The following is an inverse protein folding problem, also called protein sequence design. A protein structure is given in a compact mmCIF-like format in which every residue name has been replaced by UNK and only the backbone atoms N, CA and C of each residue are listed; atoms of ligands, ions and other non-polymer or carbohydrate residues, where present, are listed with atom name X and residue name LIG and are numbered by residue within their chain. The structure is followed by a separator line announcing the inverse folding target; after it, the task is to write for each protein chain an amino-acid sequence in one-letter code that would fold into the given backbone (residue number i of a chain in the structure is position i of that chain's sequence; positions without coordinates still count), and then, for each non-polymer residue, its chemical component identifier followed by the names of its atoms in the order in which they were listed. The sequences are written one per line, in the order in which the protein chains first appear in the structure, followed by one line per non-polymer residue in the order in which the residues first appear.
data_IF_804404626187
#
_entry.id   IF_804404626187
#
_cell.length_a   1.000
_cell.length_b   1.000
_cell.length_c   1.000
_cell.angle_alpha   90.00
_cell.angle_beta   90.00
_cell.angle_gamma   90.00
#
_symmetry.space_group_name_H-M   'P 1'
#
loop_
_entity.id
_entity.type
_entity.pdbx_description
1 polymer ?
#
# COMPACT_ATOMS: atom_id res chain seq x y z
N UNK A 1 -7.43 0.27 0.61
CA UNK A 1 -7.54 -1.02 1.54
C UNK A 1 -6.34 -2.07 1.11
N UNK A 2 -5.57 -1.94 2.85
CA UNK A 2 -4.01 -3.28 1.66
C UNK A 2 -4.85 -4.52 1.56
N UNK A 3 -4.51 -5.28 0.70
CA UNK A 3 -4.71 -6.33 0.03
C UNK A 3 -3.08 -7.13 0.51
N UNK A 4 -4.01 -8.59 0.49
CA UNK A 4 -2.70 -9.41 0.82
C UNK A 4 -2.02 -9.94 -0.58
N UNK A 5 -0.77 -9.82 -0.94
CA UNK A 5 -0.01 -10.51 -2.05
C UNK A 5 0.20 -11.85 -1.60
N UNK A 6 -0.93 -12.74 -2.56
CA UNK A 6 -0.69 -13.92 -2.04
C UNK A 6 0.80 -14.77 -1.99
N UNK A 7 2.09 -14.16 -2.12
CA UNK A 7 3.34 -14.50 -2.13
C UNK A 7 3.71 -15.70 -0.89
N UNK A 8 3.02 -16.38 -0.15
CA UNK A 8 3.07 -17.28 0.65
C UNK A 8 1.67 -17.92 1.00
N UNK A 9 2.08 -19.09 -0.11
CA UNK A 9 0.72 -20.21 0.53
C UNK A 9 1.27 -20.84 1.32
N UNK A 10 0.61 -21.07 2.81
CA UNK A 10 1.05 -21.95 3.87
C UNK A 10 0.25 -21.36 5.46
N UNK A 11 0.36 -20.88 5.73
CA UNK A 11 0.07 -19.73 7.20
C UNK A 11 -1.76 -19.17 7.00
N UNK A 12 -2.60 -19.71 8.12
CA UNK A 12 -3.53 -18.49 7.94
C UNK A 12 -3.61 -17.94 8.62
N UNK A 13 -4.20 -16.65 7.99
CA UNK A 13 -4.29 -15.27 8.29
C UNK A 13 -5.77 -15.54 9.07
N UNK A 14 -5.42 -16.00 10.53
CA UNK A 14 -6.76 -15.69 11.16
C UNK A 14 -7.23 -14.62 11.23
N UNK A 15 -8.79 -14.76 11.15
CA UNK A 15 -9.46 -13.40 10.51
C UNK A 15 -9.15 -12.66 12.17
N UNK A 16 -9.33 -11.60 12.51
CA UNK A 16 -8.98 -10.68 12.98
C UNK A 16 -10.40 -10.67 14.78
N UNK A 17 -11.16 -11.05 14.40
CA UNK A 17 -12.17 -11.19 14.81
C UNK A 17 -12.38 -13.11 15.70
N UNK A 18 -11.14 -13.64 15.73
CA UNK A 18 -11.12 -15.03 16.22
C UNK A 18 -10.48 -15.12 17.31
N UNK A 19 -10.74 -15.83 18.51
CA UNK A 19 -9.32 -16.07 19.42
C UNK A 19 -8.20 -16.78 19.08
N UNK A 20 -7.04 -16.77 19.31
CA UNK A 20 -5.83 -17.17 18.83
C UNK A 20 -6.04 -18.65 20.04
N UNK A 21 -5.90 -19.40 18.92
CA UNK A 21 -5.72 -20.81 19.78
C UNK A 21 -3.96 -21.15 19.80
N UNK A 22 -3.97 -21.89 21.65
CA UNK A 22 -2.28 -21.78 21.83
C UNK A 22 -1.76 -22.22 20.98
N UNK A 23 -0.27 -22.14 21.35
CA UNK A 23 0.65 -23.15 20.34
C UNK A 23 0.70 -23.06 19.01
N UNK A 24 -0.12 -21.95 18.00
CA UNK A 24 0.00 -22.07 16.75
C UNK A 24 0.54 -20.60 16.54
N UNK A 25 0.74 -21.01 14.91
CA UNK A 25 1.69 -19.65 14.72
C UNK A 25 0.79 -19.01 13.57
N UNK A 26 0.71 -17.34 13.83
CA UNK A 26 -0.02 -16.60 13.16
C UNK A 26 0.31 -15.75 12.07
N UNK A 27 -0.15 -15.33 10.92
CA UNK A 27 0.74 -14.45 10.43
C UNK A 27 -0.32 -13.29 10.79
N UNK A 28 1.08 -12.06 11.23
CA UNK A 28 0.74 -10.39 12.23
C UNK A 28 0.94 -9.58 11.26
N UNK A 29 1.20 -8.52 12.04
CA UNK A 29 1.68 -7.43 11.67
C UNK A 29 1.97 -6.08 12.51
N UNK A 30 3.12 -5.50 12.05
CA UNK A 30 3.38 -4.17 13.70
C UNK A 30 3.29 -2.87 12.32
N UNK A 31 2.86 -2.11 13.01
CA UNK A 31 3.49 -0.69 12.53
C UNK A 31 4.61 -0.03 13.50
N UNK A 32 5.41 0.80 11.85
CA UNK A 32 6.10 1.34 12.48
C UNK A 32 7.22 2.38 11.60
N UNK A 33 7.84 3.05 11.88
CA UNK A 33 8.95 4.01 10.52
C UNK A 33 9.70 2.99 9.74
N UNK A 34 9.71 3.61 8.30
CA UNK A 34 10.66 2.66 7.78
C UNK A 34 11.70 2.43 8.42
N UNK A 35 12.42 3.68 8.93
CA UNK A 35 13.90 3.85 9.82
C UNK A 35 13.72 2.33 10.73
N UNK A 36 12.80 2.33 11.68
CA UNK A 36 12.43 1.71 12.55
C UNK A 36 12.35 0.01 12.51
N UNK A 37 11.63 0.11 11.47
CA UNK A 37 11.85 -1.31 10.19
C UNK A 37 12.95 -1.83 9.87
N UNK A 38 13.76 -0.87 9.26
CA UNK A 38 15.31 -1.44 9.04
C UNK A 38 15.95 -2.23 10.54
N UNK A 39 16.02 -1.26 11.35
CA UNK A 39 16.64 -1.53 12.82
C UNK A 39 16.12 -3.08 12.97
N UNK A 40 14.68 -2.96 13.23
CA UNK A 40 13.85 -4.83 13.46
C UNK A 40 14.90 -5.06 12.82
N UNK A 41 14.73 -5.31 11.44
CA UNK A 41 15.64 -6.41 10.21
C UNK A 41 16.69 -6.67 10.97
N UNK A 42 17.55 -5.96 11.27
CA UNK A 42 18.56 -6.05 11.46
C UNK A 42 18.89 -6.56 12.81
N UNK A 43 18.44 -6.08 14.17
CA UNK A 43 18.58 -6.30 15.76
C UNK A 43 17.60 -7.33 16.02
N UNK A 44 16.35 -7.39 15.36
CA UNK A 44 15.04 -8.16 15.94
C UNK A 44 14.64 -7.16 16.73
N UNK A 45 13.48 -7.60 17.14
CA UNK A 45 12.42 -6.86 18.02
C UNK A 45 13.01 -6.47 19.19
N UNK A 46 12.70 -5.58 19.94
CA UNK A 46 12.78 -5.03 21.19
C UNK A 46 11.45 -4.56 22.17
N UNK A 47 11.10 -5.19 23.01
CA UNK A 47 9.74 -4.91 23.43
C UNK A 47 9.42 -3.44 24.32
N UNK A 48 8.53 -3.15 23.97
CA UNK A 48 8.23 -2.04 24.62
C UNK A 48 8.19 -2.04 26.13
N UNK A 49 8.53 -0.87 27.10
CA UNK A 49 8.93 -0.86 28.38
C UNK A 49 7.52 -0.93 28.89
N UNK A 50 6.30 -0.43 28.72
CA UNK A 50 5.12 -0.42 29.07
C UNK A 50 4.41 -0.36 27.59
N UNK A 51 2.70 -0.57 27.87
CA UNK A 51 1.45 -0.37 27.35
C UNK A 51 0.21 -0.86 28.02
N UNK A 52 -0.38 -0.80 27.10
CA UNK A 52 -1.54 -1.37 27.51
C UNK A 52 -2.41 -2.34 28.40
N UNK A 53 -1.44 -3.30 27.66
CA UNK A 53 -1.15 -4.98 28.12
C UNK A 53 0.48 -4.82 28.69
N UNK A 54 1.11 -4.24 29.51
CA UNK A 54 2.22 -4.00 30.14
C UNK A 54 3.59 -3.79 28.88
N UNK A 55 4.66 -4.59 29.30
CA UNK A 55 5.95 -4.91 28.56
C UNK A 55 5.58 -5.88 27.29
N UNK A 56 5.98 -5.79 26.13
CA UNK A 56 6.27 -7.24 25.31
C UNK A 56 6.32 -5.85 23.84
N UNK A 57 5.70 -7.02 22.45
CA UNK A 57 5.99 -6.43 20.68
C UNK A 57 4.71 -6.65 21.10
N UNK A 58 4.00 -5.04 20.39
CA UNK A 58 2.49 -4.98 20.31
C UNK A 58 2.30 -5.37 18.62
N UNK A 59 1.43 -6.20 18.28
CA UNK A 59 0.54 -6.83 16.93
C UNK A 59 -0.33 -6.38 17.06
N UNK A 60 -1.34 -6.65 15.29
CA UNK A 60 -2.39 -7.17 15.17
C UNK A 60 -1.90 -8.02 14.39
N UNK A 61 -3.30 -8.83 13.96
CA UNK A 61 -3.51 -9.67 12.67
C UNK A 61 -4.64 -8.51 11.67
N UNK A 62 -4.89 -7.04 11.91
CA UNK A 62 -5.05 -6.30 10.98
C UNK A 62 -4.05 -5.55 10.17
N UNK A 63 -3.83 -6.33 9.27
CA UNK A 63 -2.94 -5.05 8.42
C UNK A 63 -3.27 -3.84 8.08
N UNK A 64 -4.43 -3.31 8.05
CA UNK A 64 -5.08 -1.82 7.79
C UNK A 64 -5.48 -1.10 9.61
N UNK A 65 -5.60 -2.63 10.30
CA UNK A 65 -5.07 -1.56 12.08
C UNK A 65 -3.33 -1.24 11.76
N UNK A 66 -2.50 -2.22 11.68
CA UNK A 66 -1.40 -2.00 12.19
C UNK A 66 -0.45 -0.82 11.24
N UNK A 67 -1.19 -0.69 9.82
CA UNK A 67 -0.74 0.60 9.11
C UNK A 67 -0.85 1.91 9.72
N UNK A 68 -1.96 1.81 10.30
CA UNK A 68 -2.23 3.57 11.00
C UNK A 68 -1.24 4.35 12.31
N UNK A 69 0.00 2.91 12.13
CA UNK A 69 1.14 3.58 13.02
C UNK A 69 2.19 3.58 12.93
N UNK A 70 3.39 4.23 13.01
CA UNK A 70 2.90 5.29 14.30
C UNK A 70 2.07 6.20 13.81
N UNK A 71 1.12 6.68 15.13
CA UNK A 71 0.33 7.86 14.66
C UNK A 71 0.72 9.39 14.46
N UNK A 72 1.72 9.38 15.10
CA UNK A 72 2.53 10.77 15.00
C UNK A 72 3.36 10.69 13.89
N UNK A 73 3.75 9.94 12.96
CA UNK A 73 4.67 10.11 11.51
C UNK A 73 3.35 9.45 10.67
N UNK A 74 2.58 9.89 10.43
CA UNK A 74 2.08 9.09 8.97
C UNK A 74 2.65 9.17 7.74
N UNK A 75 3.91 9.86 7.59
CA UNK A 75 4.64 9.45 6.15
C UNK A 75 5.59 8.95 6.43
N UNK A 76 5.89 8.00 7.51
CA UNK A 76 6.84 7.60 7.55
C UNK A 76 6.54 6.12 8.11
N UNK A 77 5.09 5.79 7.91
CA UNK A 77 4.22 4.65 8.38
C UNK A 77 5.11 3.43 7.47
N UNK A 78 5.72 2.27 7.91
CA UNK A 78 5.10 0.76 7.25
C UNK A 78 4.88 -0.09 8.02
N UNK A 79 4.37 -1.09 7.44
CA UNK A 79 4.22 -2.65 8.35
C UNK A 79 5.07 -3.54 7.63
N UNK A 80 5.73 -4.47 9.31
CA UNK A 80 6.57 -5.19 9.40
C UNK A 80 5.57 -6.48 9.55
N UNK A 81 5.30 -7.23 8.27
CA UNK A 81 4.56 -8.72 8.23
C UNK A 81 5.46 -9.60 8.77
N UNK A 82 5.00 -10.61 9.79
CA UNK A 82 5.67 -11.26 10.30
C UNK A 82 4.56 -12.64 10.77
N UNK A 83 5.56 -13.60 11.01
CA UNK A 83 5.01 -15.04 11.83
C UNK A 83 5.44 -14.86 13.27
N UNK A 84 4.15 -15.32 14.16
CA UNK A 84 4.23 -15.15 15.10
C UNK A 84 4.02 -16.17 15.81
N UNK A 85 4.55 -17.19 16.84
CA UNK A 85 4.05 -18.68 17.52
C UNK A 85 3.86 -17.45 18.92
N UNK A 86 1.97 -17.58 19.04
CA UNK A 86 1.40 -17.64 20.02
C UNK A 86 1.40 -17.87 21.61
N UNK A 87 2.19 -19.38 21.89
CA UNK A 87 2.17 -19.84 22.62
C UNK A 87 0.93 -19.92 23.66
N UNK A 88 1.15 -19.77 24.98
CA UNK A 88 -0.15 -19.58 25.98
C UNK A 88 -0.31 -18.22 25.33
N UNK A 89 -1.80 -18.03 25.52
CA UNK A 89 -2.49 -16.85 24.94
C UNK A 89 -3.48 -16.84 25.77
N UNK A 90 -3.48 -15.42 26.64
CA UNK A 90 -4.48 -14.91 27.54
C UNK A 90 -5.31 -13.77 27.20
N UNK A 91 -6.71 -13.81 26.94
CA UNK A 91 -7.34 -12.98 26.91
C UNK A 91 -7.92 -11.62 27.98
N UNK A 92 -7.76 -10.53 27.38
CA UNK A 92 -7.49 -9.33 27.99
C UNK A 92 -8.74 -8.48 27.31
N UNK A 93 -10.44 -8.80 27.99
CA UNK A 93 -11.14 -7.98 27.26
C UNK A 93 -12.24 -7.24 28.40
N UNK A 94 -11.48 -6.59 28.85
CA UNK A 94 -12.21 -5.40 29.25
C UNK A 94 -10.90 -4.50 30.43
N UNK A 95 -11.06 -3.17 30.99
CA UNK A 95 -10.00 -2.26 31.30
C UNK A 95 -9.80 -2.26 33.00
N UNK A 96 -9.24 -2.63 33.45
CA UNK A 96 -9.02 -3.11 34.69
C UNK A 96 -8.44 -4.65 34.96
N UNK A 97 -8.86 -5.61 33.87
CA UNK A 97 -8.15 -6.95 33.96
C UNK A 97 -7.00 -6.93 35.11
N UNK A 98 -7.37 -8.07 36.23
CA UNK A 98 -6.63 -8.41 36.82
C UNK A 98 -5.23 -8.56 36.18
N UNK A 99 -4.80 -9.39 35.08
CA UNK A 99 -3.89 -9.90 34.49
C UNK A 99 -3.66 -8.69 33.30
N UNK A 100 -4.19 -7.71 33.09
CA UNK A 100 -3.78 -6.66 32.35
C UNK A 100 -2.46 -6.76 31.82
N UNK A 101 -1.56 -6.45 32.82
CA UNK A 101 0.12 -6.49 32.58
C UNK A 101 0.46 -7.13 33.07
N UNK A 102 0.41 -8.66 33.71
CA UNK A 102 1.35 -9.18 34.60
C UNK A 102 0.72 -10.93 34.30
N UNK A 103 0.10 -10.88 33.13
CA UNK A 103 -0.25 -12.14 32.10
C UNK A 103 1.25 -12.82 32.10
N UNK A 104 2.26 -12.35 31.74
CA UNK A 104 4.19 -13.11 31.38
C UNK A 104 4.00 -13.87 32.90
N UNK A 105 3.68 -12.93 33.89
CA UNK A 105 4.11 -13.82 35.45
C UNK A 105 3.43 -14.89 35.41
N UNK A 106 2.17 -15.01 34.67
CA UNK A 106 1.62 -16.17 35.09
C UNK A 106 1.72 -17.24 34.12
N UNK A 107 2.88 -17.23 33.17
CA UNK A 107 3.69 -18.77 32.30
C UNK A 107 2.96 -17.85 30.56
N UNK A 108 1.70 -17.25 30.46
CA UNK A 108 1.63 -17.04 29.30
C UNK A 108 2.63 -16.01 28.55
N UNK A 109 2.27 -16.43 26.86
CA UNK A 109 3.54 -15.77 26.37
C UNK A 109 3.27 -14.61 25.55
N UNK A 110 1.68 -14.73 25.14
CA UNK A 110 0.69 -13.47 24.45
C UNK A 110 -0.16 -13.24 25.71
N UNK A 111 -0.57 -11.65 25.50
CA UNK A 111 -2.06 -11.28 25.70
C UNK A 111 -2.50 -10.76 24.58
N UNK A 112 -3.50 -10.63 24.39
CA UNK A 112 -4.90 -10.91 22.87
C UNK A 112 -6.16 -10.24 23.71
N UNK A 113 -6.18 -9.23 23.33
CA UNK A 113 -7.19 -7.65 23.12
C UNK A 113 -8.32 -8.44 21.89
N UNK A 114 -9.57 -8.55 22.23
CA UNK A 114 -10.88 -9.13 21.41
C UNK A 114 -10.80 -7.63 20.56
N UNK A 115 -11.94 -7.73 19.78
CA UNK A 115 -12.62 -6.48 19.18
C UNK A 115 -13.58 -6.14 19.61
N UNK A 116 -14.07 -5.17 20.08
CA UNK A 116 -15.48 -4.71 20.44
C UNK A 116 -15.73 -5.19 22.17
N UNK A 117 -14.85 -5.20 22.87
CA UNK A 117 -14.64 -5.66 24.43
C UNK A 117 -13.85 -4.37 25.21
N UNK A 118 -14.44 -2.98 24.36
CA UNK A 118 -13.66 -1.91 25.33
C UNK A 118 -12.90 -1.72 25.99
N UNK A 119 -11.68 -2.26 25.75
CA UNK A 119 -10.35 -2.00 25.70
C UNK A 119 -9.63 -0.65 25.30
N UNK A 120 -10.47 -0.68 23.86
CA UNK A 120 -9.40 0.73 23.34
C UNK A 120 -10.32 1.06 22.10
N UNK A 121 -10.78 2.47 22.20
CA UNK A 121 -11.74 3.19 21.30
C UNK A 121 -12.21 2.83 20.38
N UNK A 122 -10.85 2.47 19.23
CA UNK A 122 -11.34 1.85 18.26
C UNK A 122 -11.72 0.45 18.25
N UNK A 123 -12.02 -0.29 19.35
CA UNK A 123 -12.55 -1.42 19.05
C UNK A 123 -11.67 -2.38 18.09
N UNK A 124 -10.51 -2.54 18.01
CA UNK A 124 -10.23 -3.68 17.36
C UNK A 124 -8.96 -4.15 18.32
N UNK A 125 -9.16 -4.97 17.65
CA UNK A 125 -8.11 -6.14 18.12
C UNK A 125 -6.84 -5.89 18.42
N UNK A 126 -6.17 -6.46 19.69
CA UNK A 126 -4.34 -6.15 19.84
C UNK A 126 -3.34 -7.56 20.22
N UNK A 127 -2.70 -8.01 19.66
CA UNK A 127 -1.54 -8.64 20.30
C UNK A 127 -0.29 -8.38 20.82
N UNK A 128 -0.46 -8.80 22.06
CA UNK A 128 1.21 -7.97 23.06
C UNK A 128 2.12 -9.58 23.11
N UNK A 129 3.14 -9.68 22.47
CA UNK A 129 4.04 -10.75 23.13
C UNK A 129 4.86 -10.41 23.85
N UNK A 130 5.32 -11.51 24.43
CA UNK A 130 6.57 -10.98 25.80
C UNK A 130 8.17 -11.43 25.15
N UNK A 131 8.44 -12.62 24.50
CA UNK A 131 9.27 -12.40 24.17
C UNK A 131 9.56 -12.76 22.75
N UNK A 132 10.27 -11.50 22.21
CA UNK A 132 11.19 -10.96 20.83
C UNK A 132 10.52 -12.23 19.93
N UNK A 133 11.54 -13.43 20.68
CA UNK A 133 12.40 -14.73 19.65
C UNK A 133 10.76 -15.40 19.37
N UNK A 134 10.19 -15.57 19.50
CA UNK A 134 8.58 -15.55 19.24
C UNK A 134 8.70 -15.13 17.83
N UNK A 135 9.07 -14.02 17.12
CA UNK A 135 8.38 -13.12 16.26
C UNK A 135 9.98 -13.48 15.14
N UNK A 136 8.88 -14.25 13.92
CA UNK A 136 9.71 -14.21 12.58
C UNK A 136 9.33 -13.27 12.08
N UNK A 137 10.33 -12.17 11.39
CA UNK A 137 10.29 -11.10 10.60
C UNK A 137 10.08 -11.79 8.91
N UNK A 138 9.33 -11.83 8.40
CA UNK A 138 9.24 -11.83 7.00
C UNK A 138 9.76 -10.92 5.95
N UNK A 139 8.88 -9.62 5.71
CA UNK A 139 9.23 -8.47 5.04
C UNK A 139 8.57 -7.30 5.73
N UNK A 140 8.81 -6.24 5.13
CA UNK A 140 8.42 -4.80 4.99
C UNK A 140 7.31 -4.89 3.71
N UNK A 141 6.12 -4.40 4.68
CA UNK A 141 5.21 -4.01 3.71
C UNK A 141 5.26 -2.76 3.98
N UNK A 142 5.45 -1.74 2.40
CA UNK A 142 5.79 -0.27 2.30
C UNK A 142 4.18 0.10 2.54
N UNK A 143 3.58 1.07 2.60
CA UNK A 143 2.65 1.92 2.47
C UNK A 143 1.88 1.15 1.01
N UNK A 144 0.72 0.24 0.89
CA UNK A 144 0.43 -0.53 0.07
C UNK A 144 -0.60 0.36 -0.13
N UNK A 145 -0.38 1.94 -1.03
CA UNK A 145 -1.72 2.63 -1.46
C UNK A 145 -3.05 2.76 -0.40
N UNK A 146 -2.81 2.70 0.28
CA UNK A 146 -3.68 3.80 1.52
C UNK A 146 -3.84 5.33 0.72
N UNK A 147 -2.56 5.59 0.19
CA UNK A 147 -2.41 6.90 0.05
C UNK A 147 -2.68 7.42 -1.06
N UNK A 148 -3.97 7.84 -1.31
CA UNK A 148 -4.47 8.93 -2.32
C UNK A 148 -3.24 10.16 -2.51
N UNK A 149 -2.11 10.39 -1.54
CA UNK A 149 -1.04 11.28 -1.39
C UNK A 149 -0.08 10.70 -0.93
N UNK A 150 0.56 10.09 -1.57
CA UNK A 150 2.64 9.37 -1.98
C UNK A 150 2.58 8.90 -2.80
N UNK A 151 3.03 9.83 -3.82
CA UNK A 151 3.82 9.48 -5.64
C UNK A 151 4.95 9.13 -5.45
N UNK A 152 5.74 8.64 -4.67
CA UNK A 152 7.36 8.49 -4.61
C UNK A 152 8.34 6.86 -4.56
N UNK A 153 7.28 6.53 -5.12
CA UNK A 153 8.48 5.80 -6.85
C UNK A 153 8.58 6.67 -8.03
N UNK A 154 9.48 7.60 -7.99
CA UNK A 154 9.97 8.55 -9.16
C UNK A 154 10.11 7.12 -9.95
N UNK A 155 9.41 8.11 -11.38
CA UNK A 155 9.45 7.02 -12.63
C UNK A 155 11.27 6.63 -12.56
N UNK A 156 11.78 5.55 -12.43
CA UNK A 156 13.29 5.30 -12.74
C UNK A 156 13.20 5.94 -14.76
N UNK A 157 14.02 6.69 -14.63
CA UNK A 157 14.30 6.92 -16.15
C UNK A 157 14.71 5.22 -17.20
N UNK A 158 14.11 5.48 -18.25
CA UNK A 158 14.05 4.08 -19.37
C UNK A 158 13.78 3.06 -18.58
N UNK A 159 13.27 2.85 -17.36
CA UNK A 159 12.45 2.19 -17.31
C UNK A 159 10.69 1.80 -17.97
N UNK A 160 10.41 0.05 -18.26
CA UNK A 160 9.22 0.26 -18.93
C UNK A 160 8.10 0.20 -17.95
N UNK A 161 6.62 0.05 -18.50
CA UNK A 161 6.08 0.50 -17.38
C UNK A 161 4.56 -0.11 -18.00
N UNK A 162 3.69 -1.13 -17.43
CA UNK A 162 2.58 -1.18 -17.68
C UNK A 162 1.40 -0.22 -17.40
N UNK A 163 1.06 0.48 -17.71
CA UNK A 163 -0.21 1.57 -17.62
C UNK A 163 -1.31 1.47 -18.18
N UNK A 164 -2.46 2.61 -17.99
CA UNK A 164 -3.40 2.71 -18.45
C UNK A 164 -4.05 3.59 -19.08
N UNK A 165 -4.57 3.42 -20.15
CA UNK A 165 -5.59 4.76 -20.88
C UNK A 165 -7.07 4.73 -21.09
N UNK A 166 -7.94 6.06 -20.77
CA UNK A 166 -9.14 6.03 -20.45
C UNK A 166 -9.93 6.39 -21.98
N UNK A 167 -10.53 6.12 -22.36
CA UNK A 167 -11.13 5.96 -23.61
C UNK A 167 -12.80 5.45 -23.93
N UNK A 168 -12.76 5.68 -25.03
CA UNK A 168 -14.34 5.11 -25.93
C UNK A 168 -13.96 3.65 -26.32
N UNK A 169 -14.96 2.93 -26.34
CA UNK A 169 -15.07 1.82 -27.15
C UNK A 169 -14.79 1.86 -28.81
N UNK A 170 -15.13 2.77 -29.29
CA UNK A 170 -14.91 3.32 -30.22
C UNK A 170 -13.34 3.62 -30.96
N UNK A 171 -13.13 4.29 -29.57
CA UNK A 171 -11.66 5.09 -29.79
C UNK A 171 -10.79 4.16 -29.59
N UNK A 172 -10.82 3.53 -28.64
CA UNK A 172 -10.22 2.11 -28.68
C UNK A 172 -9.80 1.12 -29.63
N UNK A 173 -11.04 1.27 -30.46
CA UNK A 173 -10.62 -0.07 -32.02
C UNK A 173 -9.45 1.57 -32.73
N UNK A 174 -10.04 2.41 -32.97
CA UNK A 174 -9.22 3.67 -33.69
C UNK A 174 -7.53 3.54 -33.18
N UNK A 175 -7.32 3.51 -31.95
CA UNK A 175 -6.09 3.73 -31.62
C UNK A 175 -5.24 2.06 -31.72
N UNK A 176 -6.09 1.45 -31.86
CA UNK A 176 -4.98 -0.09 -32.50
C UNK A 176 -4.70 0.25 -33.60
N UNK A 177 -5.76 0.76 -34.58
CA UNK A 177 -5.19 0.30 -35.99
C UNK A 177 -4.27 1.56 -35.95
N UNK A 178 -4.34 2.58 -35.46
CA UNK A 178 -3.93 3.88 -36.36
C UNK A 178 -2.40 4.15 -35.13
N UNK A 179 -2.41 3.76 -33.95
CA UNK A 179 -1.68 3.99 -33.02
C UNK A 179 -2.22 5.70 -31.71
N UNK A 180 -1.38 5.86 -30.68
CA UNK A 180 -1.79 7.15 -30.01
C UNK A 180 -1.56 8.24 -30.87
N UNK A 181 -2.66 9.47 -30.91
CA UNK A 181 -2.52 10.81 -31.03
C UNK A 181 -2.01 11.14 -29.79
N UNK A 182 -1.30 12.68 -30.12
CA UNK A 182 -1.13 13.44 -29.17
C UNK A 182 -2.37 14.40 -28.64
N UNK A 183 -2.99 14.72 -27.78
CA UNK A 183 -3.68 15.74 -27.28
C UNK A 183 -2.96 17.07 -26.50
N UNK A 184 -3.41 18.19 -26.70
CA UNK A 184 -3.27 19.00 -25.64
C UNK A 184 -3.89 18.92 -24.23
N UNK A 185 -3.13 19.68 -22.75
CA UNK A 185 -3.51 19.17 -21.81
C UNK A 185 -2.69 19.87 -20.67
N UNK A 186 -3.18 19.24 -19.32
CA UNK A 186 -2.75 19.68 -18.25
C UNK A 186 -1.06 20.06 -18.38
N UNK A 187 -0.28 18.54 -18.40
CA UNK A 187 0.81 18.87 -18.98
C UNK A 187 1.65 19.21 -20.34
N UNK A 188 0.83 20.06 -21.05
CA UNK A 188 1.24 20.17 -22.46
C UNK A 188 0.58 19.18 -23.51
N UNK A 189 1.77 18.99 -24.56
CA UNK A 189 1.19 17.88 -25.69
C UNK A 189 1.88 16.71 -25.17
N UNK A 190 0.84 15.33 -25.44
CA UNK A 190 1.28 14.61 -25.23
C UNK A 190 0.03 13.37 -24.86
N UNK A 191 0.36 12.03 -24.58
CA UNK A 191 -0.53 11.23 -24.34
C UNK A 191 -0.46 10.83 -22.43
N UNK A 192 -1.88 11.07 -22.57
CA UNK A 192 -2.05 11.07 -20.74
C UNK A 192 -1.96 9.51 -20.39
N UNK A 193 -1.34 9.14 -18.97
CA UNK A 193 -1.42 7.55 -18.78
C UNK A 193 -1.20 7.94 -17.26
N UNK A 194 -1.93 6.54 -16.82
CA UNK A 194 -2.10 6.26 -15.12
C UNK A 194 -1.56 4.93 -15.29
N UNK A 195 -1.04 4.88 -13.94
CA UNK A 195 -0.54 3.24 -13.52
C UNK A 195 -1.92 2.80 -12.76
N UNK A 196 -2.55 3.65 -12.48
CA UNK A 196 -4.40 3.47 -11.68
C UNK A 196 -5.29 3.20 -12.59
N UNK A 197 -5.30 1.82 -12.58
CA UNK A 197 -6.78 1.46 -13.50
C UNK A 197 -8.56 2.47 -13.59
N UNK A 198 -8.30 2.47 -11.95
CA UNK A 198 -9.82 2.77 -11.88
C UNK A 198 -9.41 5.13 -12.47
N UNK A 199 -8.28 5.29 -11.57
CA UNK A 199 -8.19 6.89 -12.03
C UNK A 199 -8.43 6.90 -14.23
N UNK A 200 -7.53 5.95 -14.64
CA UNK A 200 -7.77 6.00 -15.89
C UNK A 200 -9.35 5.78 -16.56
N UNK A 201 -9.87 5.04 -16.10
CA UNK A 201 -11.45 4.54 -16.13
C UNK A 201 -12.52 5.72 -15.40
N UNK A 202 -12.33 6.70 -15.14
CA UNK A 202 -12.51 7.57 -14.39
C UNK A 202 -12.45 9.00 -15.01
N UNK A 203 -11.54 9.29 -15.85
CA UNK A 203 -11.09 10.76 -16.74
C UNK A 203 -12.24 10.68 -17.70
N UNK A 204 -13.45 9.90 -18.05
CA UNK A 204 -14.36 9.94 -19.11
C UNK A 204 -15.38 10.36 -18.07
N UNK A 205 -15.63 11.73 -17.73
CA UNK A 205 -16.72 11.67 -16.79
C UNK A 205 -18.04 11.75 -17.20
N UNK A 206 -17.94 12.48 -18.35
CA UNK A 206 -19.49 12.85 -19.62
C UNK A 206 -19.60 11.45 -20.21
N UNK A 207 -18.95 10.51 -20.33
CA UNK A 207 -19.09 9.57 -21.67
C UNK A 207 -20.13 8.82 -20.35
N UNK A 208 -21.12 7.84 -21.06
CA UNK A 208 -21.44 6.48 -20.50
C UNK A 208 -21.14 5.47 -19.96
N UNK A 209 -21.02 4.96 -18.85
CA UNK A 209 -20.18 3.53 -18.86
C UNK A 209 -20.21 2.54 -19.52
N UNK A 210 -21.06 2.06 -20.14
CA UNK A 210 -21.56 1.10 -21.07
C UNK A 210 -20.71 1.54 -22.91
N UNK A 211 -19.98 3.02 -22.55
CA UNK A 211 -18.98 3.23 -23.80
C UNK A 211 -17.71 3.40 -23.14
N UNK A 212 -17.10 3.61 -22.01
CA UNK A 212 -15.86 3.87 -21.72
C UNK A 212 -15.17 1.99 -22.06
N UNK A 213 -14.02 1.93 -22.04
CA UNK A 213 -12.85 1.26 -22.58
C UNK A 213 -11.64 1.68 -21.43
N UNK A 214 -10.80 0.94 -21.59
CA UNK A 214 -9.45 0.79 -21.01
C UNK A 214 -8.73 0.31 -21.30
N UNK A 215 -7.49 0.95 -21.93
CA UNK A 215 -6.24 -0.03 -22.86
C UNK A 215 -5.17 -0.18 -21.84
N UNK A 216 -5.02 -1.58 -21.46
CA UNK A 216 -3.54 -1.75 -20.99
C UNK A 216 -2.23 -1.67 -21.71
N UNK A 217 -1.33 -0.75 -21.20
CA UNK A 217 -0.35 -0.25 -22.36
C UNK A 217 1.27 -0.44 -22.02
N UNK A 218 2.05 -0.95 -22.80
CA UNK A 218 3.67 -0.69 -22.22
C UNK A 218 3.69 0.20 -22.58
N UNK A 219 5.05 0.94 -21.93
CA UNK A 219 5.45 2.13 -21.74
C UNK A 219 6.68 2.57 -21.69
N UNK A 220 7.75 2.89 -22.27
CA UNK A 220 9.44 2.94 -21.76
C UNK A 220 9.12 4.34 -21.69
N UNK A 221 9.38 5.11 -20.27
CA UNK A 221 8.80 6.76 -20.12
C UNK A 221 10.15 7.02 -20.39
N UNK A 222 11.30 6.93 -20.67
CA UNK A 222 12.94 7.51 -21.33
C UNK A 222 13.03 8.55 -20.00
N UNK A 223 14.02 9.62 -20.18
CA UNK A 223 14.24 10.67 -19.21
C UNK A 223 12.89 11.14 -18.68
N UNK A 224 12.35 10.84 -16.95
CA UNK A 224 11.68 11.71 -16.68
C UNK A 224 11.89 12.87 -15.83
N UNK A 225 10.80 13.87 -16.09
CA UNK A 225 10.71 15.51 -15.48
C UNK A 225 9.63 15.03 -14.06
N UNK A 226 9.70 15.22 -13.34
CA UNK A 226 8.92 15.28 -12.42
C UNK A 226 8.36 16.81 -12.03
N UNK A 227 7.19 16.82 -11.75
CA UNK A 227 6.35 18.25 -11.75
C UNK A 227 5.97 18.25 -10.67
N UNK A 228 5.91 19.12 -9.49
CA UNK A 228 5.85 19.26 -8.47
C UNK A 228 4.43 19.96 -8.03
N UNK A 229 4.13 20.95 -9.08
CA UNK A 229 3.11 21.84 -8.79
C UNK A 229 2.27 21.87 -10.07
N UNK A 230 1.29 22.49 -10.37
CA UNK A 230 0.45 23.02 -12.00
C UNK A 230 0.99 24.46 -11.66
N UNK A 231 1.34 25.18 -12.90
CA UNK A 231 1.59 26.46 -13.32
C UNK A 231 3.57 26.78 -13.11
N UNK A 232 3.66 25.47 -13.17
CA UNK A 232 5.32 25.77 -13.26
C UNK A 232 5.65 26.25 -14.91
N UNK A 233 6.53 27.05 -14.80
CA UNK A 233 7.48 27.49 -16.59
C UNK A 233 7.81 26.22 -17.41
N UNK A 234 7.93 25.14 -16.76
CA UNK A 234 8.11 24.10 -17.33
C UNK A 234 7.58 22.81 -17.52
N UNK A 235 5.65 23.46 -17.32
CA UNK A 235 4.88 21.98 -17.47
C UNK A 235 4.68 22.31 -18.70
N UNK A 236 4.74 23.02 -19.62
CA UNK A 236 4.30 22.79 -21.38
C UNK A 236 5.11 23.02 -22.03
N UNK A 237 6.45 22.67 -21.31
CA UNK A 237 8.04 22.98 -22.21
C UNK A 237 8.83 21.72 -21.81
N UNK A 238 8.56 20.91 -21.57
CA UNK A 238 9.61 19.95 -20.59
C UNK A 238 10.10 18.90 -22.19
N UNK A 239 9.40 19.03 -23.21
CA UNK A 239 9.73 18.44 -24.13
C UNK A 239 10.71 18.99 -25.35
N UNK A 240 10.92 20.41 -25.06
CA UNK A 240 12.06 21.32 -25.90
C UNK A 240 12.97 20.94 -24.68
N UNK A 241 13.18 20.67 -23.40
CA UNK A 241 14.15 20.25 -22.53
C UNK A 241 14.53 18.78 -22.68
N UNK A 242 14.54 18.17 -23.58
CA UNK A 242 14.72 16.55 -23.79
C UNK A 242 14.17 15.65 -23.02
N UNK A 243 13.06 15.75 -22.03
CA UNK A 243 12.56 14.95 -21.11
C UNK A 243 11.38 13.98 -22.18
N UNK A 244 11.27 12.95 -22.31
CA UNK A 244 10.29 12.22 -22.51
C UNK A 244 9.00 12.19 -22.24
N UNK A 245 8.82 12.37 -20.88
CA UNK A 245 7.69 11.84 -20.71
C UNK A 245 7.65 13.36 -18.89
N UNK A 246 6.63 13.47 -18.88
CA UNK A 246 6.16 14.55 -17.75
C UNK A 246 5.52 13.65 -16.54
N UNK A 247 5.98 13.63 -15.49
CA UNK A 247 5.05 13.37 -14.38
C UNK A 247 4.44 13.96 -13.09
N UNK A 248 3.38 14.35 -13.04
CA UNK A 248 3.01 14.75 -11.82
C UNK A 248 2.29 13.78 -10.82
N UNK A 249 3.06 13.71 -9.50
CA UNK A 249 3.40 12.93 -8.45
C UNK A 249 1.71 12.51 -7.92
N UNK A 250 1.32 13.88 -7.61
CA UNK A 250 -0.12 13.69 -6.50
C UNK A 250 -1.42 13.15 -7.37
N UNK A 251 -1.30 13.55 -9.09
CA UNK A 251 -2.32 12.47 -9.41
C UNK A 251 -1.80 11.74 -10.22
N UNK A 252 -0.84 11.14 -10.14
CA UNK A 252 -0.13 9.52 -10.57
C UNK A 252 -0.98 9.63 -12.30
N UNK A 253 -0.18 11.08 -12.96
CA UNK A 253 -0.71 10.80 -14.45
C UNK A 253 0.71 11.21 -15.27
N UNK A 254 0.55 10.70 -16.23
CA UNK A 254 1.97 10.70 -16.99
C UNK A 254 1.61 11.13 -18.51
N UNK A 255 2.63 12.19 -18.81
CA UNK A 255 2.31 12.25 -19.90
C UNK A 255 3.66 12.56 -21.00
N UNK A 256 3.35 11.29 -21.71
CA UNK A 256 4.47 10.89 -22.51
C UNK A 256 4.37 11.73 -24.29
N UNK A 257 5.17 12.13 -24.61
CA UNK A 257 5.72 12.98 -25.24
C UNK A 257 5.74 11.88 -27.05
N UNK A 258 6.56 11.27 -26.82
CA UNK A 258 6.32 10.02 -28.66
C UNK A 258 5.14 9.23 -28.54
N UNK A 259 3.99 8.92 -29.07
CA UNK A 259 3.13 8.13 -28.90
C UNK A 259 3.69 6.80 -29.38
N UNK A 260 4.95 7.04 -30.22
CA UNK A 260 5.64 5.63 -30.80
C UNK A 260 5.98 4.78 -29.64
N UNK A 261 6.58 5.48 -27.84
CA UNK A 261 7.00 4.69 -27.00
C UNK A 261 5.62 3.67 -26.60
N UNK A 262 4.25 4.11 -26.87
CA UNK A 262 3.61 3.28 -26.16
C UNK A 262 2.76 2.11 -27.05
N UNK A 263 2.90 0.77 -26.17
CA UNK A 263 2.38 -0.54 -27.22
C UNK A 263 1.48 -1.03 -26.66
N UNK A 264 -0.12 -1.07 -27.02
CA UNK A 264 -1.29 -1.65 -27.01
C UNK A 264 -0.96 -3.21 -26.72
N UNK A 265 -1.44 -3.50 -24.85
CA UNK A 265 -1.14 -5.21 -24.78
C UNK A 265 -2.72 -5.41 -25.35
N UNK A 266 -3.24 -5.22 -24.23
CA UNK A 266 -5.17 -5.68 -24.50
C UNK A 266 -5.75 -4.32 -23.84
N UNK A 267 -7.30 -4.59 -24.35
CA UNK A 267 -8.55 -4.20 -23.66
C UNK A 267 -9.19 -4.52 -22.17
N UNK A 268 -9.39 -3.47 -21.06
CA UNK A 268 -9.88 -4.57 -20.06
C UNK A 268 -10.99 -4.33 -20.04
N UNK A 269 -11.49 -5.48 -20.07
CA UNK A 269 -13.14 -5.15 -19.44
C UNK A 269 -13.20 -5.26 -18.41
N UNK A 270 -14.16 -4.71 -18.09
CA UNK A 270 -15.29 -4.23 -16.68
C UNK A 270 -15.44 -4.86 -16.09
N UNK A 271 -14.93 -4.96 -14.97
CA UNK A 271 -15.00 -5.94 -13.68
C UNK A 271 -16.48 -5.27 -13.16
#
# INVERSE_FOLDING_TARGET
MWAEDDLYPGVPCLQSNTEPVNDNVYQMYHGTTARAAEQIKINGFRPSADGMLGRGVYLSRDLNKASRYPLDKPRERVVIRVMVNVGRVKKIDYQGHPLQKTWHSQRYDTAWVPPNCGMVPSGLEEDCVWDPKRITFIDIIPPSLQNKDDPLEYPVDDKEYTMFYGTTKEDAEKIKACGFCQSDGTLGYGVYLSRDVEKASENLGHVPKQQKSVLRVKVNVGKVLKIDYLGQPMQKMWHDCRYDTAWIPGYEEYCVWNPKAIKVIDVIRPI
#
